data_IF_872139881710
#
_entry.id   IF_872139881710
#
_cell.length_a   1.000
_cell.length_b   1.000
_cell.length_c   1.000
_cell.angle_alpha   90.00
_cell.angle_beta   90.00
_cell.angle_gamma   90.00
#
_symmetry.space_group_name_H-M   'P 1'
#
loop_
_entity.id
_entity.type
_entity.pdbx_description
1 polymer ?
#
# COMPACT_ATOMS: atom_id res chain seq x y z
N UNK A 1 6.43 -42.61 8.24
CA UNK A 1 7.30 -41.91 7.76
C UNK A 1 6.60 -40.23 8.29
N UNK A 2 6.70 -39.55 9.15
CA UNK A 2 5.98 -38.33 9.27
C UNK A 2 7.05 -37.60 8.65
N UNK A 3 6.46 -36.51 7.39
CA UNK A 3 6.99 -35.51 6.87
C UNK A 3 7.28 -34.60 8.02
N UNK A 4 8.42 -34.13 8.83
CA UNK A 4 9.09 -32.92 8.85
C UNK A 4 8.93 -31.75 7.85
N UNK A 5 8.26 -31.09 7.99
CA UNK A 5 8.29 -29.98 6.84
C UNK A 5 8.85 -28.72 7.84
N UNK A 6 10.03 -28.26 7.50
CA UNK A 6 10.72 -27.79 8.11
C UNK A 6 9.77 -26.72 8.08
N UNK A 7 9.21 -25.87 9.19
CA UNK A 7 8.76 -24.51 9.89
C UNK A 7 9.83 -23.39 9.48
N UNK A 8 10.63 -22.97 8.31
CA UNK A 8 11.09 -22.30 7.68
C UNK A 8 10.40 -20.85 7.57
N UNK A 9 9.10 -20.48 8.44
CA UNK A 9 9.41 -18.46 9.00
C UNK A 9 8.94 -18.29 9.73
N UNK A 10 9.61 -18.00 10.96
CA UNK A 10 9.22 -17.22 11.69
C UNK A 10 9.58 -15.67 11.61
N UNK A 11 8.82 -15.50 10.44
CA UNK A 11 9.03 -14.22 10.09
C UNK A 11 8.33 -12.83 11.18
N UNK A 12 9.46 -12.28 10.98
CA UNK A 12 9.38 -11.12 12.72
C UNK A 12 7.87 -10.41 11.98
N UNK A 13 6.92 -10.54 13.36
CA UNK A 13 5.49 -9.97 13.07
C UNK A 13 5.53 -8.32 12.87
N UNK A 14 7.09 -7.67 13.71
CA UNK A 14 7.52 -6.38 12.95
C UNK A 14 7.86 -6.03 11.46
N UNK A 15 8.10 -7.17 10.41
CA UNK A 15 8.59 -6.82 9.13
C UNK A 15 6.49 -6.77 8.73
N UNK A 16 5.67 -7.33 9.22
CA UNK A 16 4.33 -6.80 8.71
C UNK A 16 4.08 -5.50 9.33
N UNK A 17 3.58 -5.31 10.39
CA UNK A 17 3.78 -3.88 10.85
C UNK A 17 4.94 -2.93 9.96
N UNK A 18 5.54 -2.92 9.31
CA UNK A 18 6.44 -2.31 9.26
C UNK A 18 6.17 -2.01 7.49
N UNK A 19 5.66 -3.11 6.88
CA UNK A 19 4.90 -3.14 5.67
C UNK A 19 3.76 -2.09 5.76
N UNK A 20 2.68 -2.29 6.85
CA UNK A 20 1.59 -1.70 7.29
C UNK A 20 1.73 -0.14 7.57
N UNK A 21 2.81 0.22 7.86
CA UNK A 21 3.21 1.54 8.47
C UNK A 21 3.63 2.32 6.71
N UNK A 22 4.22 1.51 6.21
CA UNK A 22 4.58 2.12 4.74
C UNK A 22 3.52 1.94 3.95
N UNK A 23 2.93 1.10 3.75
CA UNK A 23 0.97 1.26 2.87
C UNK A 23 0.69 2.12 3.13
N UNK A 24 0.38 2.51 4.93
CA UNK A 24 -0.28 3.83 5.13
C UNK A 24 0.23 5.42 4.43
N UNK A 25 1.62 5.11 4.68
CA UNK A 25 2.33 6.27 4.34
C UNK A 25 2.11 6.55 2.61
N UNK A 26 1.92 5.77 1.61
CA UNK A 26 1.97 5.69 0.09
C UNK A 26 0.20 6.04 0.16
N UNK A 27 -0.87 5.63 1.35
CA UNK A 27 -1.83 6.34 1.19
C UNK A 27 -2.30 7.48 1.49
N UNK A 28 -1.53 8.31 2.40
CA UNK A 28 -1.60 9.35 2.85
C UNK A 28 -0.51 10.44 1.92
N UNK A 29 0.41 10.44 1.19
CA UNK A 29 0.71 10.76 -0.45
C UNK A 29 -0.23 10.94 -1.32
N UNK A 30 -0.78 10.11 -1.44
CA UNK A 30 -1.88 9.68 -2.81
C UNK A 30 -2.86 10.61 -2.15
N UNK A 31 -3.57 10.98 -1.03
CA UNK A 31 -4.55 11.59 -0.54
C UNK A 31 -4.06 12.78 -0.46
N UNK A 32 -2.61 13.67 -0.21
CA UNK A 32 -2.01 14.72 -0.24
C UNK A 32 -2.16 15.35 -1.37
N UNK A 33 -1.90 14.54 -2.79
CA UNK A 33 -1.79 14.62 -3.94
C UNK A 33 -3.28 14.95 -4.51
N UNK A 34 -3.93 14.15 -4.34
CA UNK A 34 -5.54 14.48 -4.62
C UNK A 34 -6.23 15.72 -3.95
N UNK A 35 -5.75 15.85 -2.40
CA UNK A 35 -6.46 17.44 -1.64
C UNK A 35 -5.56 18.52 -2.77
N UNK A 36 -4.42 18.27 -3.01
CA UNK A 36 -4.05 19.41 -4.12
C UNK A 36 -4.89 19.60 -5.10
N UNK A 37 -5.33 18.74 -5.99
CA UNK A 37 -6.53 18.49 -7.29
C UNK A 37 -7.29 19.35 -6.94
N UNK A 38 -7.83 19.80 -5.64
CA UNK A 38 -9.03 20.50 -5.29
C UNK A 38 -8.66 21.55 -5.25
N UNK A 39 -7.48 22.38 -4.74
CA UNK A 39 -7.07 23.30 -5.02
C UNK A 39 -6.19 23.81 -6.16
N UNK A 40 -6.30 22.98 -7.42
CA UNK A 40 -5.46 23.50 -8.97
C UNK A 40 -6.56 23.66 -9.81
N UNK A 41 -8.08 23.37 -9.17
CA UNK A 41 -8.87 23.90 -9.75
C UNK A 41 -9.01 25.37 -10.46
N UNK A 42 -8.50 25.17 -11.71
CA UNK A 42 -8.21 26.87 -12.51
C UNK A 42 -6.89 26.98 -12.89
N UNK A 43 -5.94 25.94 -12.98
CA UNK A 43 -4.65 25.63 -13.37
C UNK A 43 -4.78 24.33 -14.56
N UNK A 44 -3.80 24.96 -16.19
CA UNK A 44 -3.93 23.91 -16.94
C UNK A 44 -4.41 22.50 -17.11
N UNK A 45 -5.50 22.44 -17.74
CA UNK A 45 -6.36 20.58 -17.59
C UNK A 45 -5.78 19.90 -17.92
N UNK A 46 -3.87 19.75 -18.51
CA UNK A 46 -3.10 18.91 -18.44
C UNK A 46 -2.54 18.02 -17.47
N UNK A 47 -2.12 19.25 -16.48
CA UNK A 47 -1.66 19.28 -15.42
C UNK A 47 -2.77 18.57 -14.34
N UNK A 48 -3.67 18.86 -14.30
CA UNK A 48 -4.68 18.48 -12.92
C UNK A 48 -5.17 16.52 -13.70
N UNK A 49 -5.13 16.40 -15.47
CA UNK A 49 -4.94 15.01 -15.34
C UNK A 49 -4.02 14.15 -15.15
N UNK A 50 -2.95 14.61 -15.15
CA UNK A 50 -1.74 14.14 -14.71
C UNK A 50 -1.36 13.90 -12.97
N UNK A 51 -1.79 14.99 -12.43
CA UNK A 51 -1.65 14.66 -11.05
C UNK A 51 -3.37 13.82 -10.31
N UNK A 52 -4.22 13.90 -11.40
CA UNK A 52 -5.26 12.97 -11.07
C UNK A 52 -4.52 11.55 -11.47
N UNK A 53 -4.25 11.10 -12.11
CA UNK A 53 -3.58 9.72 -12.64
C UNK A 53 -2.43 9.52 -11.86
N UNK A 54 -1.42 10.12 -10.56
CA UNK A 54 -0.46 9.97 -10.10
C UNK A 54 -0.87 9.86 -8.68
N UNK A 55 -2.18 10.50 -8.47
CA UNK A 55 -2.78 10.30 -7.18
C UNK A 55 -3.70 8.47 -7.33
N UNK A 56 -4.22 8.41 -8.31
CA UNK A 56 -4.47 7.01 -8.36
C UNK A 56 -3.64 6.13 -8.48
N UNK A 57 -2.45 5.92 -9.10
CA UNK A 57 -1.60 4.92 -8.83
C UNK A 57 -1.38 4.99 -7.89
N UNK A 58 -0.89 6.07 -6.84
CA UNK A 58 -0.51 5.78 -5.70
C UNK A 58 -1.65 5.18 -4.36
N UNK A 59 -2.93 5.12 -4.81
CA UNK A 59 -3.97 4.48 -4.33
C UNK A 59 -3.90 3.18 -4.39
N UNK A 60 -3.81 2.85 -6.00
CA UNK A 60 -3.82 1.07 -5.91
C UNK A 60 -2.51 0.87 -5.59
N UNK A 61 -0.92 0.91 -5.36
CA UNK A 61 -0.20 0.82 -5.14
C UNK A 61 -0.63 0.33 -3.85
N UNK A 62 -1.26 1.71 -2.43
CA UNK A 62 -1.64 1.18 -1.58
C UNK A 62 -2.29 -0.19 -1.36
N UNK A 63 -3.10 -0.03 -1.91
CA UNK A 63 -4.09 -1.09 -1.98
C UNK A 63 -3.69 -2.22 -1.88
N UNK A 64 -2.55 -2.44 -3.08
CA UNK A 64 -2.20 -3.85 -3.28
C UNK A 64 -0.68 -4.43 -2.16
N UNK A 65 -0.30 -3.02 -1.70
CA UNK A 65 0.82 -3.69 -0.54
C UNK A 65 -0.28 -3.75 0.66
N UNK A 66 -1.60 -3.17 0.99
CA UNK A 66 -2.43 -3.75 1.93
C UNK A 66 -2.98 -5.13 1.57
N UNK A 67 -3.13 -5.89 0.97
CA UNK A 67 -3.50 -6.68 -0.02
C UNK A 67 -2.72 -8.07 0.78
N UNK A 68 -1.26 -8.20 0.53
CA UNK A 68 -0.08 -8.80 0.18
C UNK A 68 0.05 -8.84 2.48
N UNK A 69 -0.04 -7.60 2.62
CA UNK A 69 -0.31 -7.46 3.88
C UNK A 69 -1.79 -8.39 4.74
N UNK A 70 -2.73 -8.46 4.10
CA UNK A 70 -3.92 -9.43 4.87
C UNK A 70 -3.07 -11.09 4.38
N UNK A 71 -2.97 -11.10 2.87
CA UNK A 71 -2.23 -12.34 2.80
C UNK A 71 -1.04 -12.96 3.56
N UNK A 72 -0.25 -12.02 4.08
CA UNK A 72 1.17 -12.36 4.72
C UNK A 72 0.69 -12.54 6.27
N UNK A 73 -0.50 -11.86 6.75
CA UNK A 73 -1.23 -12.29 8.16
C UNK A 73 -1.68 -13.60 8.05
N UNK A 74 -2.45 -13.51 7.27
CA UNK A 74 -3.12 -15.10 7.10
C UNK A 74 -2.36 -16.51 7.42
N UNK A 75 -1.39 -16.39 6.38
CA UNK A 75 -0.31 -17.35 6.53
C UNK A 75 0.79 -17.55 8.09
N UNK A 76 0.64 -16.42 8.66
CA UNK A 76 1.41 -16.56 10.43
C UNK A 76 0.29 -16.97 11.04
N UNK A 77 -1.04 -17.06 10.86
CA UNK A 77 -2.46 -17.66 11.97
C UNK A 77 -2.10 -19.48 11.22
N UNK A 78 -1.82 -19.50 10.00
CA UNK A 78 -2.05 -21.33 10.21
C UNK A 78 -0.46 -21.56 10.81
#
# INVERSE_FOLDING_TARGET
MVRMIPKIYKRSRWKIAFLWVLASFFLLFGSMIAGQLQRSFGTNDIALLIAFFLALIFFLFAGLLWIAISVALRQYEE
#
